data_IF_850105598627
#
_entry.id   IF_850105598627
#
_cell.length_a   1.000
_cell.length_b   1.000
_cell.length_c   1.000
_cell.angle_alpha   90.00
_cell.angle_beta   90.00
_cell.angle_gamma   90.00
#
_symmetry.space_group_name_H-M   'P 1'
#
loop_
_entity.id
_entity.type
_entity.pdbx_description
1 polymer ?
#
# COMPACT_ATOMS: atom_id res chain seq x y z
N UNK A 1 -20.51 22.58 11.49
CA UNK A 1 -19.68 21.75 11.53
C UNK A 1 -20.29 19.85 11.38
N UNK A 2 -19.80 19.80 10.54
CA UNK A 2 -20.00 18.16 10.24
C UNK A 2 -19.21 17.07 11.44
N UNK A 3 -19.78 16.33 12.20
CA UNK A 3 -19.72 15.38 13.19
C UNK A 3 -20.15 14.03 12.59
N UNK A 4 -18.96 13.59 12.42
CA UNK A 4 -19.02 12.16 11.66
C UNK A 4 -19.75 11.62 13.21
N UNK A 5 -20.70 10.81 12.68
CA UNK A 5 -21.67 9.85 13.16
C UNK A 5 -20.57 8.68 13.85
N UNK A 6 -20.57 7.47 14.59
CA UNK A 6 -19.88 6.27 14.66
C UNK A 6 -21.21 6.03 14.52
N UNK A 7 -20.95 4.56 13.81
CA UNK A 7 -22.06 3.12 13.45
C UNK A 7 -22.97 2.82 15.10
N UNK A 8 -22.01 3.33 16.40
CA UNK A 8 -22.86 2.80 17.49
C UNK A 8 -23.92 4.24 17.42
N UNK A 9 -23.77 5.21 16.67
CA UNK A 9 -24.70 6.04 17.09
C UNK A 9 -25.70 6.50 16.08
N UNK A 10 -25.73 5.39 14.82
CA UNK A 10 -26.70 5.48 14.13
C UNK A 10 -27.60 4.51 14.17
N UNK A 11 -27.10 2.89 14.46
CA UNK A 11 -27.34 1.47 14.57
C UNK A 11 -26.63 0.52 15.36
N UNK A 12 -27.36 0.50 16.58
CA UNK A 12 -26.13 -0.34 17.80
C UNK A 12 -26.33 -1.46 17.32
N UNK A 13 -27.12 -1.96 16.26
CA UNK A 13 -26.40 -3.78 15.79
C UNK A 13 -26.09 -4.04 14.46
N UNK A 14 -25.32 -2.73 13.69
CA UNK A 14 -24.75 -3.27 12.58
C UNK A 14 -23.47 -3.18 12.34
N UNK A 15 -22.90 -4.66 12.55
CA UNK A 15 -21.48 -4.24 12.46
C UNK A 15 -20.36 -4.14 11.38
N UNK A 16 -21.55 -3.46 9.85
CA UNK A 16 -20.63 -3.09 8.80
C UNK A 16 -20.71 -1.97 8.86
N UNK A 17 -19.78 -1.37 8.12
CA UNK A 17 -19.79 0.53 7.59
C UNK A 17 -20.43 0.43 6.36
N UNK A 18 -21.32 1.75 6.30
CA UNK A 18 -21.98 2.12 5.45
C UNK A 18 -20.79 2.77 4.07
N UNK A 19 -21.06 2.21 3.07
CA UNK A 19 -19.95 3.64 2.58
C UNK A 19 -20.50 5.09 2.80
N UNK A 20 -19.39 5.96 2.59
CA UNK A 20 -19.92 7.28 3.06
C UNK A 20 -20.19 8.01 2.02
N UNK A 21 -21.06 8.79 1.86
CA UNK A 21 -21.19 9.43 0.41
C UNK A 21 -21.03 11.35 0.92
N UNK A 22 -20.85 11.68 -0.05
CA UNK A 22 -20.63 13.17 -0.23
C UNK A 22 -21.53 14.12 -0.19
N UNK A 23 -22.14 14.60 1.24
CA UNK A 23 -23.34 15.05 1.41
C UNK A 23 -23.75 16.20 0.27
N UNK A 24 -22.78 16.71 -0.71
CA UNK A 24 -23.08 17.68 -1.56
C UNK A 24 -23.22 17.12 -2.85
N UNK A 25 -22.61 15.98 -3.56
CA UNK A 25 -22.89 15.53 -4.40
C UNK A 25 -23.23 13.99 -4.50
N UNK A 26 -23.81 13.48 -3.21
CA UNK A 26 -23.74 12.24 -3.20
C UNK A 26 -22.51 10.73 -4.25
N UNK A 27 -21.50 11.34 -4.58
CA UNK A 27 -20.27 10.51 -4.53
C UNK A 27 -20.10 9.95 -3.47
N UNK A 28 -18.73 8.67 -4.03
CA UNK A 28 -18.42 7.59 -2.83
C UNK A 28 -17.36 8.88 -2.70
N UNK A 29 -16.57 8.40 -1.30
CA UNK A 29 -15.49 9.31 -0.16
C UNK A 29 -14.43 8.18 -0.63
N UNK A 30 -13.41 9.09 -0.84
CA UNK A 30 -12.49 8.86 -0.63
C UNK A 30 -12.07 7.97 0.83
N UNK A 31 -11.32 7.08 1.02
CA UNK A 31 -10.60 6.58 2.36
C UNK A 31 -8.94 7.13 2.41
N UNK A 32 -8.86 8.65 3.24
CA UNK A 32 -7.38 9.30 3.09
C UNK A 32 -6.92 8.78 4.68
N UNK A 33 -7.31 7.71 5.27
CA UNK A 33 -6.91 7.40 6.30
C UNK A 33 -7.09 8.09 7.85
N UNK A 34 -6.97 7.72 9.06
CA UNK A 34 -6.86 8.31 10.80
C UNK A 34 -6.66 9.50 10.88
N UNK A 35 -4.86 9.60 9.99
CA UNK A 35 -4.44 10.97 10.43
C UNK A 35 -4.79 12.13 9.26
N UNK A 36 -5.55 11.94 8.20
CA UNK A 36 -6.01 12.65 7.32
C UNK A 36 -6.59 13.93 7.93
N UNK A 37 -6.03 15.27 7.55
CA UNK A 37 -6.78 16.05 8.21
C UNK A 37 -7.23 16.97 6.60
N UNK A 38 -8.53 17.07 6.39
CA UNK A 38 -9.03 17.84 5.28
C UNK A 38 -8.55 19.39 5.07
N UNK A 39 -7.84 19.73 4.38
CA UNK A 39 -7.59 21.29 4.23
C UNK A 39 -8.95 22.20 3.67
N UNK A 40 -8.51 23.53 3.71
CA UNK A 40 -10.00 24.51 3.70
C UNK A 40 -10.33 23.84 2.00
N UNK A 41 -11.65 24.25 2.17
CA UNK A 41 -12.56 24.10 0.75
C UNK A 41 -12.59 24.54 -0.39
N UNK A 42 -11.88 25.87 -0.42
CA UNK A 42 -11.40 26.84 -1.16
C UNK A 42 -10.06 26.85 -1.49
N UNK A 43 -9.52 25.59 -0.85
CA UNK A 43 -7.88 25.94 -1.53
C UNK A 43 -7.82 24.29 -1.93
N UNK A 44 -8.15 24.82 -3.63
CA UNK A 44 -7.85 24.00 -5.15
C UNK A 44 -6.18 23.56 -4.84
N UNK A 45 -5.43 24.45 -4.61
CA UNK A 45 -3.94 23.43 -4.67
C UNK A 45 -3.56 22.24 -4.12
N UNK A 46 -4.26 22.48 -2.61
CA UNK A 46 -3.93 21.42 -1.65
C UNK A 46 -5.11 20.15 -1.99
N UNK A 47 -6.29 20.20 -2.57
CA UNK A 47 -7.33 19.64 -2.98
C UNK A 47 -6.58 18.97 -4.20
N UNK A 48 -6.14 19.53 -4.65
CA UNK A 48 -5.41 18.73 -6.54
C UNK A 48 -3.89 17.76 -6.09
N UNK A 49 -3.22 18.47 -4.77
CA UNK A 49 -2.03 17.74 -4.13
C UNK A 49 -2.84 16.40 -4.01
N UNK A 50 -3.85 16.37 -3.09
CA UNK A 50 -4.49 15.23 -2.22
C UNK A 50 -5.12 14.45 -3.41
N UNK A 51 -5.49 14.70 -4.72
CA UNK A 51 -6.44 13.71 -5.63
C UNK A 51 -4.75 13.05 -5.86
N UNK A 52 -3.69 14.02 -6.49
CA UNK A 52 -2.35 12.69 -6.80
C UNK A 52 -1.93 12.43 -5.90
N UNK A 53 -1.50 12.43 -4.41
CA UNK A 53 -1.55 11.23 -3.92
C UNK A 53 -2.45 9.92 -3.44
N UNK A 54 -4.15 10.18 -3.38
CA UNK A 54 -4.49 9.37 -3.48
C UNK A 54 -4.29 8.35 -4.75
N UNK A 55 -4.26 8.89 -5.82
CA UNK A 55 -4.47 8.60 -7.65
C UNK A 55 -3.63 7.08 -7.41
N UNK A 56 -2.33 7.50 -7.02
CA UNK A 56 -1.13 6.48 -6.56
C UNK A 56 -1.46 5.79 -5.18
N UNK A 57 -2.06 5.26 -4.51
CA UNK A 57 -2.19 4.91 -3.10
C UNK A 57 -1.58 5.84 -2.09
N UNK A 58 -1.54 6.32 -2.64
CA UNK A 58 -0.75 7.33 -0.72
C UNK A 58 -1.42 8.07 -0.34
N UNK A 59 -1.64 7.55 1.21
CA UNK A 59 -2.68 8.18 2.57
C UNK A 59 -2.06 8.04 3.63
N UNK A 60 -3.14 8.55 4.70
CA UNK A 60 -2.95 8.95 5.57
C UNK A 60 -3.39 8.21 6.79
N UNK A 61 -3.17 6.65 6.97
CA UNK A 61 -3.22 5.44 7.33
C UNK A 61 -2.19 5.27 8.50
N UNK A 62 -2.53 4.88 9.35
CA UNK A 62 -2.03 4.79 10.58
C UNK A 62 -2.56 4.24 11.97
N UNK A 63 -1.52 3.22 12.20
CA UNK A 63 -1.82 3.03 13.70
C UNK A 63 -1.93 3.86 15.25
N UNK A 64 -1.60 5.03 14.81
CA UNK A 64 -2.20 6.15 16.15
C UNK A 64 -0.78 6.11 16.44
N UNK A 65 0.69 5.24 16.40
CA UNK A 65 1.86 5.29 17.24
C UNK A 65 2.82 6.16 16.35
N UNK A 66 2.83 6.56 15.59
CA UNK A 66 3.81 7.13 14.54
C UNK A 66 3.39 7.97 13.70
N UNK A 67 2.37 8.38 13.20
CA UNK A 67 1.86 8.99 12.11
C UNK A 67 1.84 8.13 10.88
N UNK A 68 1.46 8.66 9.72
CA UNK A 68 1.21 7.88 8.86
C UNK A 68 2.96 7.80 7.44
N UNK A 69 3.68 7.95 8.46
CA UNK A 69 5.54 8.50 7.79
C UNK A 69 5.53 9.59 6.65
N UNK A 70 6.16 9.53 6.15
CA UNK A 70 6.41 9.99 5.20
C UNK A 70 5.22 10.37 4.09
N UNK A 71 4.93 11.87 3.68
CA UNK A 71 4.20 12.25 2.76
C UNK A 71 4.91 13.23 1.73
N UNK A 72 4.91 12.84 0.05
CA UNK A 72 5.30 13.57 -0.53
C UNK A 72 4.60 14.72 -0.57
N UNK A 73 5.24 16.46 -0.35
CA UNK A 73 4.65 17.81 -1.03
C UNK A 73 5.03 18.24 -2.17
N UNK A 74 5.08 17.53 -3.22
CA UNK A 74 4.43 17.78 -4.45
C UNK A 74 4.78 16.95 -5.13
N UNK A 75 4.45 17.22 -6.61
CA UNK A 75 4.88 15.79 -7.57
C UNK A 75 6.19 15.12 -7.85
N UNK A 76 6.99 16.00 -7.74
CA UNK A 76 8.05 15.39 -7.97
C UNK A 76 8.85 14.37 -6.70
N UNK A 77 8.31 14.79 -5.39
CA UNK A 77 8.32 14.09 -4.72
C UNK A 77 7.25 13.04 -4.50
N UNK A 78 6.40 12.89 -5.22
CA UNK A 78 5.63 11.42 -5.49
C UNK A 78 6.45 10.77 -6.34
N UNK A 79 7.14 11.11 -7.55
CA UNK A 79 7.65 10.26 -8.57
C UNK A 79 8.71 9.89 -7.92
N UNK A 80 9.69 10.65 -7.26
CA UNK A 80 11.31 10.17 -6.48
C UNK A 80 10.56 8.97 -5.78
N UNK A 81 9.41 9.10 -5.05
CA UNK A 81 9.30 8.37 -3.81
C UNK A 81 8.67 6.61 -4.70
N UNK A 82 7.81 6.95 -5.95
CA UNK A 82 7.32 5.83 -7.02
C UNK A 82 8.43 5.19 -7.17
N UNK A 83 10.09 6.07 -8.06
CA UNK A 83 10.55 5.20 -8.48
C UNK A 83 11.74 4.35 -7.16
N UNK A 84 11.64 5.38 -6.45
CA UNK A 84 12.38 4.39 -5.44
C UNK A 84 11.79 3.05 -4.67
N UNK A 85 10.69 2.95 -4.52
CA UNK A 85 9.70 2.10 -4.29
C UNK A 85 9.58 0.82 -5.84
N UNK A 86 9.70 1.36 -6.91
CA UNK A 86 10.08 0.88 -7.98
C UNK A 86 11.41 -0.34 -8.14
N UNK A 87 12.68 0.34 -7.89
CA UNK A 87 13.73 -0.07 -7.66
C UNK A 87 13.68 -1.09 -6.20
N UNK A 88 13.25 -0.80 -5.12
CA UNK A 88 13.02 -2.06 -4.47
C UNK A 88 12.03 -3.38 -4.47
N UNK A 89 11.25 -3.11 -5.28
CA UNK A 89 10.54 -4.26 -5.72
C UNK A 89 10.84 -4.86 -6.48
N UNK A 90 11.63 -4.03 -7.60
CA UNK A 90 12.95 -4.70 -8.77
C UNK A 90 13.96 -5.65 -8.05
N UNK A 91 14.27 -5.52 -6.93
CA UNK A 91 15.07 -5.94 -5.97
C UNK A 91 14.31 -6.89 -5.49
N UNK A 92 13.39 -6.78 -5.40
CA UNK A 92 12.57 -8.22 -4.63
C UNK A 92 12.44 -9.52 -5.75
N UNK A 93 12.09 -8.88 -7.17
CA UNK A 93 11.59 -9.79 -7.92
C UNK A 93 13.00 -10.60 -8.07
N UNK A 94 14.40 -9.96 -7.97
CA UNK A 94 15.73 -10.50 -8.52
C UNK A 94 15.81 -11.39 -7.49
N UNK A 95 15.57 -11.01 -6.12
CA UNK A 95 16.07 -12.00 -5.29
C UNK A 95 15.13 -13.58 -5.38
N UNK A 96 13.80 -12.97 -5.53
CA UNK A 96 12.92 -14.55 -5.81
C UNK A 96 13.16 -14.98 -7.25
N UNK A 97 13.53 -14.26 -8.03
CA UNK A 97 14.24 -14.57 -9.52
C UNK A 97 15.27 -15.81 -9.45
N UNK A 98 16.02 -15.59 -7.82
CA UNK A 98 17.56 -16.39 -7.85
C UNK A 98 17.70 -17.03 -6.61
N UNK A 99 16.29 -17.13 -5.90
CA UNK A 99 16.68 -17.76 -4.63
C UNK A 99 16.27 -19.44 -5.10
N UNK A 100 16.92 -20.02 -4.23
CA UNK A 100 16.64 -21.61 -4.42
C UNK A 100 15.96 -21.87 -2.88
N UNK A 101 14.76 -22.05 -3.22
CA UNK A 101 13.52 -23.03 -1.96
C UNK A 101 14.43 -24.30 -1.93
N UNK A 102 14.32 -24.90 -0.83
CA UNK A 102 14.32 -26.49 -0.10
C UNK A 102 13.24 -27.05 -0.31
N UNK A 103 13.42 -28.10 -0.62
CA UNK A 103 12.25 -28.99 -1.12
C UNK A 103 11.62 -29.72 0.33
N UNK A 104 12.51 -29.68 1.15
CA UNK A 104 11.83 -30.69 2.30
C UNK A 104 11.99 -29.61 3.71
N UNK A 105 11.28 -29.92 4.78
CA UNK A 105 10.49 -29.04 5.44
C UNK A 105 11.94 -28.59 6.53
N UNK A 106 12.97 -30.16 6.33
CA UNK A 106 14.12 -29.76 7.35
C UNK A 106 14.98 -28.76 7.02
N UNK A 107 15.12 -28.97 5.86
CA UNK A 107 16.26 -27.88 4.71
C UNK A 107 15.49 -26.25 4.86
N UNK A 108 14.10 -26.29 4.24
CA UNK A 108 13.49 -25.22 5.09
C UNK A 108 13.90 -24.36 6.17
N UNK A 109 13.94 -25.01 7.51
CA UNK A 109 14.10 -24.38 8.97
C UNK A 109 15.67 -24.10 8.88
N UNK A 110 16.72 -24.33 8.55
CA UNK A 110 18.15 -23.99 7.78
C UNK A 110 17.77 -22.20 7.16
N UNK A 111 16.98 -22.81 6.27
CA UNK A 111 17.24 -21.59 5.28
C UNK A 111 16.62 -20.56 5.65
N UNK A 112 15.53 -20.80 6.67
CA UNK A 112 14.47 -20.17 7.33
C UNK A 112 15.69 -19.10 8.45
N UNK A 113 16.74 -19.93 8.96
CA UNK A 113 17.51 -19.17 10.30
C UNK A 113 18.31 -18.36 9.57
N UNK A 114 19.27 -19.19 8.47
CA UNK A 114 20.13 -18.09 7.66
C UNK A 114 19.76 -16.96 6.73
N UNK A 115 18.26 -16.96 6.14
CA UNK A 115 17.97 -16.31 4.74
C UNK A 115 16.54 -15.28 5.49
N UNK A 116 15.79 -15.00 6.69
CA UNK A 116 15.13 -14.92 7.10
C UNK A 116 15.05 -13.25 6.96
N UNK A 117 16.43 -12.35 7.58
CA UNK A 117 16.74 -10.97 7.25
C UNK A 117 16.29 -11.11 5.92
N UNK A 118 16.66 -11.27 4.64
CA UNK A 118 16.52 -11.32 2.82
C UNK A 118 14.88 -11.53 2.82
N UNK A 119 14.39 -12.82 3.35
CA UNK A 119 13.20 -13.01 2.81
C UNK A 119 11.98 -11.88 3.42
N UNK A 120 12.19 -11.92 4.76
CA UNK A 120 11.07 -11.30 5.33
C UNK A 120 10.67 -9.78 5.03
N UNK A 121 11.64 -8.90 4.86
CA UNK A 121 11.28 -7.88 3.93
C UNK A 121 10.35 -7.62 2.31
N UNK A 122 11.07 -8.67 1.64
CA UNK A 122 10.57 -9.16 0.60
C UNK A 122 9.30 -10.52 0.08
N UNK A 123 8.80 -10.80 1.43
CA UNK A 123 8.11 -11.55 1.79
C UNK A 123 6.45 -11.38 1.37
N UNK A 124 5.90 -11.57 -0.29
CA UNK A 124 4.52 -11.08 -0.63
C UNK A 124 3.68 -11.50 0.88
N UNK A 125 2.32 -10.57 1.20
CA UNK A 125 1.30 -10.57 1.72
C UNK A 125 0.60 -12.26 2.25
N UNK A 126 0.50 -12.47 0.65
CA UNK A 126 -0.46 -13.19 0.49
C UNK A 126 0.30 -14.92 1.07
N UNK A 127 1.94 -14.69 1.20
CA UNK A 127 2.26 -15.97 0.84
C UNK A 127 2.75 -15.90 2.32
N UNK A 128 2.20 -15.38 3.19
CA UNK A 128 2.77 -15.36 4.94
C UNK A 128 2.22 -16.37 5.49
N UNK A 129 0.90 -16.95 5.30
CA UNK A 129 0.46 -18.22 5.59
C UNK A 129 1.52 -19.50 5.19
N UNK A 130 1.93 -19.16 4.09
CA UNK A 130 2.18 -20.46 3.44
C UNK A 130 4.01 -20.95 4.21
N UNK A 131 4.72 -19.92 3.76
CA UNK A 131 5.83 -19.58 5.23
C UNK A 131 5.72 -19.38 6.18
N UNK A 132 4.58 -19.52 7.45
CA UNK A 132 4.50 -20.15 8.43
C UNK A 132 4.32 -21.76 8.58
N UNK A 133 3.83 -22.39 7.38
CA UNK A 133 3.69 -24.01 7.17
C UNK A 133 5.21 -24.45 6.88
N UNK A 134 6.41 -23.22 6.06
CA UNK A 134 7.67 -24.00 5.84
C UNK A 134 7.49 -23.95 4.63
N UNK A 135 6.45 -23.59 3.63
CA UNK A 135 6.12 -23.94 2.18
C UNK A 135 6.21 -22.63 1.77
N UNK A 136 7.06 -22.28 0.54
CA UNK A 136 6.62 -21.23 0.00
C UNK A 136 6.86 -21.75 -2.11
N UNK A 137 5.67 -21.24 -2.85
CA UNK A 137 6.15 -20.73 -4.39
C UNK A 137 6.72 -19.80 -4.92
N UNK A 138 7.96 -20.27 -5.15
CA UNK A 138 8.73 -19.15 -5.75
C UNK A 138 7.73 -18.38 -7.05
N UNK A 139 6.66 -18.89 -7.52
CA UNK A 139 6.38 -18.11 -8.49
C UNK A 139 4.94 -17.57 -8.29
N UNK A 140 5.05 -17.77 -7.72
CA UNK A 140 3.81 -16.79 -6.79
C UNK A 140 4.32 -15.47 -6.29
N UNK A 141 5.57 -15.81 -6.01
CA UNK A 141 6.19 -14.59 -5.44
C UNK A 141 6.45 -13.49 -6.56
N UNK A 142 7.39 -14.22 -7.24
CA UNK A 142 7.61 -13.61 -8.65
C UNK A 142 6.25 -12.76 -9.38
N UNK A 143 5.32 -13.56 -9.42
CA UNK A 143 3.92 -12.96 -10.04
C UNK A 143 3.58 -11.74 -9.39
N UNK A 144 3.51 -11.76 -7.90
CA UNK A 144 3.24 -10.87 -7.30
C UNK A 144 4.03 -9.57 -7.10
N UNK A 145 5.29 -9.49 -7.74
CA UNK A 145 6.29 -8.49 -7.54
C UNK A 145 6.35 -7.90 -8.93
N UNK A 146 6.30 -9.15 -9.95
CA UNK A 146 5.84 -8.31 -11.91
C UNK A 146 4.43 -7.49 -11.40
N UNK A 147 3.43 -7.72 -11.27
CA UNK A 147 1.92 -7.51 -10.67
C UNK A 147 2.39 -5.89 -10.09
N UNK A 148 2.77 -5.85 -9.07
CA UNK A 148 3.69 -4.92 -8.02
C UNK A 148 4.23 -3.59 -8.93
N UNK A 149 5.46 -4.20 -9.83
CA UNK A 149 6.09 -3.26 -10.23
C UNK A 149 5.44 -2.59 -11.60
N UNK A 150 4.14 -3.56 -12.13
CA UNK A 150 3.50 -2.65 -13.45
C UNK A 150 2.36 -1.72 -12.97
N UNK A 151 1.63 -1.98 -11.40
CA UNK A 151 1.06 -1.31 -10.75
C UNK A 151 1.60 0.37 -10.30
N UNK A 152 3.37 -0.19 -10.32
CA UNK A 152 4.17 1.48 -9.59
C UNK A 152 4.48 2.28 -11.10
N UNK A 153 4.29 0.99 -12.46
CA UNK A 153 4.63 2.20 -13.78
C UNK A 153 3.11 2.40 -14.12
N UNK A 154 2.29 1.89 -13.99
CA UNK A 154 0.76 3.01 -13.97
C UNK A 154 0.40 3.89 -13.57
N UNK A 155 1.16 3.81 -12.32
CA UNK A 155 0.74 5.03 -11.41
C UNK A 155 1.88 6.17 -12.49
N UNK A 156 3.26 6.01 -12.55
CA UNK A 156 4.11 7.08 -12.88
C UNK A 156 3.88 7.95 -14.15
N UNK A 157 3.05 6.67 -14.96
CA UNK A 157 2.65 7.02 -16.59
C UNK A 157 1.52 7.89 -16.41
N UNK A 158 0.48 7.51 -15.14
CA UNK A 158 -0.88 8.76 -15.12
C UNK A 158 -0.27 10.03 -14.49
N UNK A 159 0.83 10.08 -13.49
CA UNK A 159 1.53 11.58 -12.94
C UNK A 159 2.18 12.06 -14.15
N UNK A 160 2.65 11.25 -15.38
CA UNK A 160 3.62 12.23 -16.20
C UNK A 160 2.65 12.78 -16.96
N UNK A 161 3.13 14.25 -17.36
CA UNK A 161 2.06 14.99 -18.54
C UNK A 161 2.58 14.34 -19.35
N UNK A 162 1.11 14.38 -20.46
CA UNK A 162 1.28 14.20 -21.66
C UNK A 162 2.49 14.13 -22.31
N UNK A 163 3.42 13.02 -22.96
CA UNK A 163 4.40 13.69 -23.90
C UNK A 163 3.78 13.76 -25.12
#
# INVERSE_FOLDING_TARGET
MFRRRLLRDINHSKKESVEAKCPQCEGLMADMGLDFKAPRTDDIKEWSHLKDLHSVGITFHSCGCSGPGYIPKNKEQILSQLENTKRNYIEHFRLWNTIELPETKAEFEVFYQRNFQKVAGSLPQNLYKDYKKRKLDKNTAIKYWTDKIGEIDRHLESLSPFK
#
